data_IF_979978890208
#
_entry.id   IF_979978890208
#
_cell.length_a   1.000
_cell.length_b   1.000
_cell.length_c   1.000
_cell.angle_alpha   90.00
_cell.angle_beta   90.00
_cell.angle_gamma   90.00
#
_symmetry.space_group_name_H-M   'P 1'
#
loop_
_entity.id
_entity.type
_entity.pdbx_description
1 polymer ?
#
# COMPACT_ATOMS: atom_id res chain seq x y z
N UNK A 1 -6.29 -7.69 -19.62
CA UNK A 1 -7.62 -6.97 -19.93
C UNK A 1 -8.42 -6.93 -18.49
N UNK A 2 -8.63 -7.84 -17.86
CA UNK A 2 -9.79 -8.01 -16.66
C UNK A 2 -9.15 -7.71 -15.36
N UNK A 3 -8.26 -7.20 -15.31
CA UNK A 3 -7.58 -6.78 -13.87
C UNK A 3 -7.40 -5.17 -13.54
N UNK A 4 -7.78 -3.75 -14.69
CA UNK A 4 -7.43 -2.48 -14.70
C UNK A 4 -9.11 -2.55 -14.36
N UNK A 5 -10.10 -3.05 -14.87
CA UNK A 5 -11.88 -2.46 -14.87
C UNK A 5 -12.30 -3.31 -13.71
N UNK A 6 -11.33 -4.07 -13.04
CA UNK A 6 -11.72 -4.99 -11.64
C UNK A 6 -11.41 -4.03 -11.03
N UNK A 7 -9.85 -3.50 -10.86
CA UNK A 7 -9.76 -2.35 -10.14
C UNK A 7 -10.53 -0.99 -9.85
N UNK A 8 -10.80 -0.50 -10.94
CA UNK A 8 -11.44 0.56 -11.02
C UNK A 8 -12.46 0.54 -10.54
N UNK A 9 -13.38 -0.35 -10.74
CA UNK A 9 -14.37 -1.35 -10.19
C UNK A 9 -14.37 -1.13 -8.38
N UNK A 10 -13.24 -1.44 -7.90
CA UNK A 10 -13.41 -1.63 -6.79
C UNK A 10 -13.09 -0.09 -6.14
N UNK A 11 -12.28 0.70 -7.23
CA UNK A 11 -12.22 2.23 -6.40
C UNK A 11 -13.67 2.87 -6.39
N UNK A 12 -14.82 2.76 -7.51
CA UNK A 12 -15.99 3.14 -7.44
C UNK A 12 -16.09 2.27 -6.69
N UNK A 13 -16.68 1.57 -6.05
CA UNK A 13 -17.39 0.80 -5.17
C UNK A 13 -17.00 1.50 -3.66
N UNK A 14 -15.65 1.81 -3.50
CA UNK A 14 -15.41 2.33 -2.63
C UNK A 14 -15.68 3.83 -1.79
N UNK A 15 -15.62 4.68 -3.38
CA UNK A 15 -15.70 5.83 -3.27
C UNK A 15 -17.22 5.64 -2.94
N UNK A 16 -18.71 5.00 -3.48
CA UNK A 16 -19.80 5.30 -3.28
C UNK A 16 -20.06 4.71 -1.57
N UNK A 17 -19.80 3.48 -1.30
CA UNK A 17 -19.49 3.50 0.03
C UNK A 17 -19.71 4.44 1.28
N UNK A 18 -18.51 5.33 0.89
CA UNK A 18 -18.04 6.19 1.62
C UNK A 18 -18.64 7.11 1.52
N UNK A 19 -19.12 7.82 0.83
CA UNK A 19 -20.63 8.76 0.49
C UNK A 19 -21.69 8.62 1.28
N UNK A 20 -22.31 7.12 0.83
CA UNK A 20 -23.01 6.83 1.65
C UNK A 20 -22.91 6.57 2.76
N UNK A 21 -21.50 6.52 3.77
CA UNK A 21 -21.93 6.60 4.90
C UNK A 21 -21.38 7.63 5.82
N UNK A 22 -21.63 9.14 4.96
CA UNK A 22 -21.81 10.17 5.69
C UNK A 22 -22.15 11.04 4.97
N UNK A 23 -23.56 11.63 5.36
CA UNK A 23 -24.04 12.47 4.51
C UNK A 23 -23.53 14.16 4.68
N UNK A 24 -22.75 14.83 3.47
CA UNK A 24 -22.28 15.89 3.21
C UNK A 24 -20.77 15.48 3.35
N UNK A 25 -20.73 14.18 3.03
CA UNK A 25 -19.15 14.02 2.62
C UNK A 25 -19.06 14.04 0.80
N UNK A 26 -17.79 13.76 0.84
CA UNK A 26 -17.73 13.72 -0.98
C UNK A 26 -15.78 12.67 -1.04
N UNK A 27 -15.97 11.66 -2.22
CA UNK A 27 -15.36 10.66 -1.90
C UNK A 27 -14.78 10.51 -3.24
N UNK A 28 -13.61 10.59 -4.00
CA UNK A 28 -12.94 10.72 -5.07
C UNK A 28 -11.39 9.78 -5.42
N UNK A 29 -11.79 9.17 -6.54
CA UNK A 29 -10.45 8.67 -6.41
C UNK A 29 -9.20 9.82 -7.28
N UNK A 30 -8.04 9.59 -6.43
CA UNK A 30 -6.75 10.43 -6.79
C UNK A 30 -5.49 9.56 -7.45
N UNK A 31 -4.55 9.86 -8.00
CA UNK A 31 -3.70 9.69 -7.61
C UNK A 31 -3.39 8.90 -9.29
N UNK A 32 -2.24 7.81 -9.57
CA UNK A 32 -2.40 7.10 -11.07
C UNK A 32 -3.48 7.06 -11.74
N UNK A 33 -4.74 5.88 -11.17
CA UNK A 33 -5.99 5.71 -11.55
C UNK A 33 -6.66 6.72 -12.26
N UNK A 34 -7.09 8.18 -11.05
CA UNK A 34 -7.43 9.13 -11.71
C UNK A 34 -6.49 9.75 -12.93
N UNK A 35 -5.66 9.89 -13.17
CA UNK A 35 -4.63 10.30 -14.31
C UNK A 35 -4.98 9.51 -15.62
N UNK A 36 -5.35 8.27 -15.28
CA UNK A 36 -5.26 7.15 -16.28
C UNK A 36 -3.99 6.97 -16.69
N UNK A 37 -2.84 6.65 -15.37
CA UNK A 37 -1.64 6.47 -15.87
C UNK A 37 -1.44 5.75 -14.76
N UNK A 38 -2.18 4.66 -14.04
CA UNK A 38 -2.01 3.34 -13.28
C UNK A 38 -1.38 1.71 -14.64
N UNK A 39 -0.56 1.09 -13.46
CA UNK A 39 -0.30 -0.11 -14.02
C UNK A 39 -0.88 -1.01 -13.49
N UNK A 40 -0.24 -2.40 -13.93
CA UNK A 40 -1.12 -3.59 -12.96
C UNK A 40 -0.38 -3.84 -11.54
N UNK A 41 0.50 -2.78 -11.15
CA UNK A 41 1.43 -2.63 -9.78
C UNK A 41 0.52 -1.34 -9.05
N UNK A 42 0.03 -0.73 -9.56
CA UNK A 42 -1.12 0.60 -8.52
C UNK A 42 -1.78 0.05 -7.27
N UNK A 43 -1.41 0.92 -6.37
CA UNK A 43 -2.60 1.23 -5.56
C UNK A 43 -3.61 1.57 -5.84
N UNK A 44 -4.74 1.90 -5.33
CA UNK A 44 -5.71 2.89 -5.37
C UNK A 44 -5.79 3.55 -4.08
N UNK A 45 -5.48 4.98 -5.12
CA UNK A 45 -5.67 6.42 -3.97
C UNK A 45 -6.86 6.39 -3.73
N UNK A 46 -7.59 6.57 -2.47
CA UNK A 46 -8.67 7.84 -2.83
C UNK A 46 -8.73 8.78 -1.57
N UNK A 47 -9.30 9.91 -1.93
CA UNK A 47 -9.80 10.83 -0.76
C UNK A 47 -10.87 10.87 -0.69
N UNK A 48 -11.51 11.08 0.93
CA UNK A 48 -12.49 10.92 2.00
C UNK A 48 -12.71 12.41 2.48
N UNK A 49 -12.90 13.46 2.08
CA UNK A 49 -13.10 14.36 2.56
C UNK A 49 -14.88 14.59 3.18
N UNK A 50 -14.42 14.68 4.84
CA UNK A 50 -16.02 14.66 5.72
C UNK A 50 -16.53 15.81 6.66
N UNK A 51 -17.51 16.62 6.81
CA UNK A 51 -17.75 17.23 7.81
C UNK A 51 -16.77 17.20 9.08
N UNK A 52 -16.37 17.86 9.61
CA UNK A 52 -15.62 18.23 10.67
C UNK A 52 -15.91 17.71 11.73
N UNK A 53 -17.25 17.86 12.31
CA UNK A 53 -18.02 16.79 13.41
C UNK A 53 -18.05 15.70 13.31
N UNK A 54 -18.10 14.82 12.23
CA UNK A 54 -18.14 13.77 11.80
C UNK A 54 -16.89 13.09 11.30
N UNK A 55 -15.70 13.48 11.37
CA UNK A 55 -14.21 12.85 11.33
C UNK A 55 -13.60 11.60 11.81
N UNK A 56 -13.76 12.11 13.26
CA UNK A 56 -13.66 10.60 14.04
C UNK A 56 -14.52 9.60 14.30
N UNK A 57 -15.97 10.24 14.10
CA UNK A 57 -16.85 8.49 13.63
C UNK A 57 -16.65 8.38 12.68
N UNK A 58 -16.29 8.89 11.10
CA UNK A 58 -16.29 8.88 10.02
C UNK A 58 -14.54 7.55 10.25
N UNK A 59 -13.52 8.24 10.56
CA UNK A 59 -12.46 7.07 10.98
C UNK A 59 -12.38 5.85 11.33
N UNK A 60 -13.34 5.96 12.40
CA UNK A 60 -13.70 4.74 13.42
C UNK A 60 -14.54 3.80 12.92
N UNK A 61 -15.44 4.16 12.01
CA UNK A 61 -16.34 3.51 11.12
C UNK A 61 -15.71 2.88 9.53
N UNK A 62 -14.49 3.50 9.21
CA UNK A 62 -14.07 3.32 7.99
C UNK A 62 -13.98 1.73 7.63
N UNK A 63 -13.24 1.05 8.38
CA UNK A 63 -13.27 -0.37 7.83
C UNK A 63 -14.87 -1.05 7.69
N UNK A 64 -15.45 -0.70 8.60
CA UNK A 64 -17.20 -1.55 8.39
C UNK A 64 -17.59 -1.13 7.22
N UNK A 65 -17.54 0.28 7.04
CA UNK A 65 -18.00 0.79 5.39
C UNK A 65 -17.25 0.22 4.59
N UNK A 66 -15.46 0.01 4.71
CA UNK A 66 -15.41 -0.31 3.09
C UNK A 66 -15.86 -2.03 3.40
N UNK A 67 -15.93 -2.83 4.13
CA UNK A 67 -16.71 -4.29 4.19
C UNK A 67 -17.83 -4.23 3.64
N UNK A 68 -18.53 -3.43 3.18
CA UNK A 68 -20.09 -3.41 2.61
C UNK A 68 -19.67 -3.54 1.24
N UNK A 69 -17.78 -2.92 0.70
CA UNK A 69 -17.76 -3.35 -0.61
C UNK A 69 -17.16 -4.64 -1.19
N UNK A 70 -16.50 -5.26 0.17
CA UNK A 70 -15.47 -5.81 -0.07
C UNK A 70 -14.92 -6.62 1.20
N UNK A 71 -14.64 -8.19 1.39
CA UNK A 71 -13.99 -8.01 3.12
C UNK A 71 -12.96 -7.72 3.28
N UNK A 72 -12.43 -6.63 4.04
CA UNK A 72 -11.17 -6.03 4.59
C UNK A 72 -10.11 -7.07 5.23
N UNK A 73 -8.84 -7.72 4.74
CA UNK A 73 -8.45 -8.55 5.42
C UNK A 73 -7.10 -7.49 6.66
N UNK A 74 -6.91 -5.96 6.24
CA UNK A 74 -6.34 -5.42 7.32
C UNK A 74 -6.69 -4.26 6.88
N UNK A 75 -6.14 -3.20 8.19
CA UNK A 75 -6.15 -1.59 8.40
C UNK A 75 -5.65 -1.37 8.97
N UNK A 76 -4.27 -0.74 8.32
CA UNK A 76 -3.61 0.48 9.11
C UNK A 76 -4.13 1.62 8.93
N UNK A 77 -3.34 2.28 9.97
CA UNK A 77 -3.13 4.01 10.02
C UNK A 77 -1.56 4.22 9.87
N UNK A 78 -1.61 5.41 9.14
CA UNK A 78 0.26 5.95 8.87
C UNK A 78 0.24 6.26 10.22
N UNK A 79 1.55 6.13 10.15
CA UNK A 79 2.27 6.45 11.73
C UNK A 79 2.45 8.10 11.65
N UNK A 80 2.73 8.70 10.43
CA UNK A 80 2.69 10.29 10.76
C UNK A 80 1.35 10.98 11.10
N UNK A 81 0.41 10.09 10.76
CA UNK A 81 -0.90 10.96 10.68
C UNK A 81 -1.84 9.63 11.94
N UNK A 82 -1.16 9.05 12.77
CA UNK A 82 -2.06 8.34 13.85
C UNK A 82 -3.12 9.38 14.73
N UNK A 83 -2.40 10.61 15.02
CA UNK A 83 -3.28 11.21 16.00
C UNK A 83 -3.54 12.67 15.73
N UNK A 84 -3.06 12.59 14.38
CA UNK A 84 -4.00 14.11 13.96
C UNK A 84 -5.61 14.72 13.74
N UNK A 85 -5.86 15.91 14.61
CA UNK A 85 -7.85 15.57 14.69
C UNK A 85 -8.67 15.62 13.48
N UNK A 86 -7.90 15.62 12.53
CA UNK A 86 -8.27 16.54 11.10
C UNK A 86 -7.80 15.67 9.52
N UNK A 87 -6.92 15.16 10.05
CA UNK A 87 -6.57 14.34 8.82
C UNK A 87 -5.71 12.82 9.50
N UNK A 88 -6.28 11.43 8.42
CA UNK A 88 -5.62 9.94 8.42
C UNK A 88 -5.62 9.65 7.22
N UNK A 89 -4.39 8.50 7.46
CA UNK A 89 -4.16 7.97 5.72
C UNK A 89 -4.38 6.80 6.20
N UNK A 90 -5.31 5.88 5.76
CA UNK A 90 -5.20 4.39 6.38
C UNK A 90 -4.88 3.41 5.25
N UNK A 91 -3.78 2.70 5.25
CA UNK A 91 -3.69 1.52 4.53
C UNK A 91 -4.61 0.29 4.73
N UNK A 92 -5.54 -0.07 3.55
CA UNK A 92 -6.47 -1.29 3.56
C UNK A 92 -5.83 -2.60 2.35
N UNK A 93 -6.07 -3.48 2.99
CA UNK A 93 -5.89 -4.74 2.43
C UNK A 93 -7.50 -5.54 2.07
N UNK A 94 -7.90 -5.79 0.95
CA UNK A 94 -9.12 -6.47 0.66
C UNK A 94 -8.38 -7.39 0.84
N UNK A 95 -9.22 -8.74 0.92
CA UNK A 95 -9.03 -9.73 0.73
C UNK A 95 -9.42 -10.69 -0.78
N UNK A 96 -8.64 -11.57 -1.04
CA UNK A 96 -8.84 -11.79 -2.74
C UNK A 96 -7.93 -11.16 -3.70
N UNK A 97 -7.76 -9.58 -3.21
CA UNK A 97 -7.22 -8.61 -4.23
C UNK A 97 -5.30 -9.23 -4.30
N UNK A 98 -4.97 -8.78 -5.70
CA UNK A 98 -3.58 -8.52 -5.43
C UNK A 98 -3.09 -7.31 -4.20
N UNK A 99 -1.63 -8.19 -3.55
CA UNK A 99 -1.14 -7.22 -3.14
C UNK A 99 -0.83 -5.78 -3.14
N UNK A 100 -0.66 -5.47 -4.69
CA UNK A 100 -0.23 -4.08 -5.36
C UNK A 100 -0.95 -3.48 -5.14
N UNK A 101 -2.63 -4.05 -4.97
CA UNK A 101 -3.98 -3.23 -5.16
C UNK A 101 -4.30 -2.96 -3.55
N UNK A 102 -2.91 -2.40 -2.65
CA UNK A 102 -3.83 -1.81 -1.17
C UNK A 102 -4.68 -0.44 -2.01
N UNK A 103 -5.50 -0.63 -1.10
CA UNK A 103 -6.24 1.03 -0.93
C UNK A 103 -5.65 1.86 0.17
N UNK A 104 -5.14 3.07 -0.69
CA UNK A 104 -4.76 4.09 0.38
C UNK A 104 -5.72 5.39 0.69
N UNK A 105 -6.53 5.02 1.27
CA UNK A 105 -7.52 6.49 2.03
C UNK A 105 -6.98 7.17 2.44
N UNK A 106 -7.17 8.69 2.15
CA UNK A 106 -6.90 10.03 2.83
C UNK A 106 -8.13 10.14 3.43
N UNK A 107 -8.41 10.56 4.72
CA UNK A 107 -9.87 10.69 5.31
C UNK A 107 -9.12 12.52 5.40
N UNK A 108 -10.09 13.13 5.49
CA UNK A 108 -9.81 14.70 5.78
C UNK A 108 -10.79 15.33 6.13
N UNK A 109 -10.95 16.40 7.31
CA UNK A 109 -12.04 17.31 7.36
C UNK A 109 -12.21 18.34 6.53
N UNK A 110 -13.06 18.41 6.65
CA UNK A 110 -13.92 19.90 5.26
C UNK A 110 -12.70 20.81 5.72
N UNK A 111 -12.75 21.36 6.76
CA UNK A 111 -11.78 22.55 7.03
C UNK A 111 -9.96 22.43 6.90
N UNK A 112 -9.67 21.82 6.71
CA UNK A 112 -8.00 21.20 5.88
C UNK A 112 -7.95 20.42 5.02
N UNK A 113 -9.27 20.27 4.18
CA UNK A 113 -9.33 19.71 2.52
C UNK A 113 -8.41 20.38 1.54
N UNK A 114 -8.36 21.39 1.86
CA UNK A 114 -7.00 21.97 0.79
C UNK A 114 -5.33 22.67 1.35
N UNK A 115 -5.86 21.53 2.47
CA UNK A 115 -4.38 21.73 2.65
C UNK A 115 -3.34 20.64 2.84
N UNK A 116 -2.97 20.16 1.89
CA UNK A 116 -1.87 19.04 1.40
C UNK A 116 -1.24 18.66 2.63
N UNK A 117 -0.30 19.92 3.20
CA UNK A 117 0.77 20.31 4.66
C UNK A 117 -0.15 19.73 5.62
N UNK A 118 -1.01 19.91 5.86
CA UNK A 118 -1.70 19.34 7.19
C UNK A 118 -1.00 18.22 8.58
N UNK A 119 -0.18 18.92 9.44
CA UNK A 119 -0.19 17.88 10.27
C UNK A 119 0.98 17.08 9.96
N UNK A 120 1.64 17.65 8.49
CA UNK A 120 2.90 16.75 7.72
C UNK A 120 4.43 17.08 8.79
N UNK A 121 5.06 16.45 9.52
CA UNK A 121 5.93 17.21 10.68
C UNK A 121 5.66 17.25 12.15
N UNK A 122 4.69 17.00 12.09
CA UNK A 122 3.56 17.80 13.21
C UNK A 122 4.16 16.52 14.31
N UNK A 123 4.89 16.48 16.00
CA UNK A 123 5.09 15.13 16.29
C UNK A 123 3.66 14.66 17.39
N UNK A 124 3.37 15.54 17.71
CA UNK A 124 1.43 15.44 18.48
C UNK A 124 1.20 14.30 17.08
N UNK A 125 0.86 14.31 15.86
CA UNK A 125 0.13 13.50 14.88
C UNK A 125 0.74 12.23 15.12
N UNK A 126 1.89 11.96 15.40
CA UNK A 126 3.00 11.04 15.46
C UNK A 126 2.35 9.38 16.43
N UNK A 127 2.49 8.50 15.52
CA UNK A 127 2.30 7.58 16.13
C UNK A 127 3.40 7.14 17.38
N UNK A 128 2.80 6.58 18.59
CA UNK A 128 3.87 6.23 19.58
C UNK A 128 4.81 5.12 18.72
N UNK A 129 5.68 4.55 19.47
CA UNK A 129 6.75 3.21 18.87
C UNK A 129 6.12 2.11 19.30
N UNK A 130 4.77 2.01 20.41
CA UNK A 130 4.40 0.75 20.20
C UNK A 130 2.89 0.72 19.60
N UNK A 131 2.48 1.60 19.09
CA UNK A 131 1.29 1.87 18.29
C UNK A 131 1.41 1.34 16.73
N UNK A 132 2.68 1.31 16.07
CA UNK A 132 2.79 0.86 14.59
C UNK A 132 3.82 -0.47 14.76
N UNK A 133 3.39 -1.07 13.62
CA UNK A 133 4.05 -2.36 13.40
C UNK A 133 5.03 -1.92 12.38
N UNK A 134 6.52 -2.17 12.99
CA UNK A 134 7.45 -1.80 12.38
C UNK A 134 7.68 -3.33 11.31
N UNK A 135 7.64 -4.36 11.80
CA UNK A 135 7.59 -5.60 11.04
C UNK A 135 6.67 -5.60 9.71
N UNK A 136 5.34 -5.29 10.11
CA UNK A 136 4.41 -4.90 8.90
C UNK A 136 4.83 -3.49 7.63
N UNK A 137 5.35 -3.20 8.46
CA UNK A 137 6.29 -2.13 7.82
C UNK A 137 7.34 -2.20 6.97
N UNK A 138 8.05 -3.15 7.18
CA UNK A 138 9.08 -3.89 6.41
C UNK A 138 8.81 -4.58 5.32
N UNK A 139 7.32 -5.64 5.66
CA UNK A 139 7.20 -6.20 4.52
C UNK A 139 5.93 -5.13 3.52
N UNK A 140 5.72 -4.22 4.00
CA UNK A 140 4.57 -3.24 2.77
C UNK A 140 6.28 -2.12 2.20
N UNK A 141 7.41 -2.65 2.34
CA UNK A 141 8.84 -1.79 1.58
C UNK A 141 9.02 -3.38 0.72
N UNK A 142 9.05 -4.20 1.22
CA UNK A 142 9.04 -5.79 0.27
C UNK A 142 8.17 -5.84 -0.81
N UNK A 143 6.85 -5.56 -0.63
CA UNK A 143 6.12 -5.40 -1.62
C UNK A 143 6.55 -4.09 -2.51
N UNK A 144 6.49 -3.22 -2.59
CA UNK A 144 7.32 -1.83 -2.69
C UNK A 144 8.12 -2.79 -3.63
N UNK A 145 9.42 -3.29 -3.21
CA UNK A 145 10.47 -3.49 -3.99
C UNK A 145 10.07 -4.58 -4.99
N UNK A 146 9.01 -5.60 -5.15
CA UNK A 146 8.83 -6.28 -5.53
C UNK A 146 8.46 -5.70 -7.26
N UNK A 147 7.46 -4.56 -6.62
CA UNK A 147 6.75 -3.43 -7.63
C UNK A 147 7.77 -2.94 -8.38
N UNK A 148 9.25 -1.97 -7.86
CA UNK A 148 10.32 -2.04 -8.39
C UNK A 148 10.69 -2.84 -9.23
N UNK A 149 11.28 -3.84 -9.19
CA UNK A 149 12.03 -5.08 -9.74
C UNK A 149 10.67 -5.05 -11.33
N UNK A 150 9.44 -5.37 -10.70
CA UNK A 150 9.08 -5.40 -12.10
C UNK A 150 8.49 -4.55 -12.86
N UNK A 151 9.28 -3.10 -12.50
CA UNK A 151 9.13 -1.90 -13.14
C UNK A 151 10.80 -1.83 -13.46
N UNK A 152 11.86 -2.60 -13.41
CA UNK A 152 12.96 -2.42 -13.89
C UNK A 152 13.48 -1.60 -13.35
N UNK A 153 13.28 -0.84 -11.68
CA UNK A 153 13.78 -0.18 -10.99
C UNK A 153 14.81 -0.47 -9.96
N UNK A 154 16.11 -1.42 -10.12
CA UNK A 154 16.80 -1.93 -9.43
C UNK A 154 17.20 -1.40 -8.41
N UNK A 155 17.34 0.42 -8.07
CA UNK A 155 17.97 1.13 -7.20
C UNK A 155 16.76 1.44 -6.62
N UNK A 156 15.81 2.06 -6.86
CA UNK A 156 14.55 1.55 -6.05
C UNK A 156 13.92 0.73 -5.29
N UNK A 157 14.62 -0.82 -5.66
CA UNK A 157 14.09 -1.53 -5.37
C UNK A 157 15.41 -1.97 -3.56
N UNK A 158 16.88 -1.42 -4.21
CA UNK A 158 17.40 -1.59 -3.13
C UNK A 158 17.13 -0.72 -2.05
N UNK A 159 16.81 0.42 -2.35
CA UNK A 159 16.82 1.40 -1.37
C UNK A 159 15.15 1.10 -0.48
N UNK A 160 14.54 0.53 -1.17
CA UNK A 160 13.03 -0.28 -0.51
C UNK A 160 13.31 -0.99 0.64
N UNK A 161 14.46 -2.01 0.31
CA UNK A 161 15.04 -3.53 1.00
C UNK A 161 16.02 -2.78 1.90
N UNK A 162 16.68 -1.67 1.84
CA UNK A 162 17.61 -1.67 3.13
C UNK A 162 16.69 -0.89 4.40
N UNK A 163 15.87 0.13 3.50
CA UNK A 163 15.14 0.87 4.79
C UNK A 163 14.44 -0.27 5.42
N UNK A 164 13.75 -1.41 4.70
CA UNK A 164 12.52 -2.78 5.54
C UNK A 164 13.72 -3.12 6.55
N UNK A 165 14.97 -3.75 5.55
CA UNK A 165 15.66 -4.36 7.08
C UNK A 165 16.53 -3.39 8.67
N UNK A 166 16.02 -2.10 8.10
CA UNK A 166 16.63 -1.20 9.09
C UNK A 166 15.46 -1.00 9.63
N UNK A 167 14.14 -0.93 9.18
CA UNK A 167 13.00 -0.82 10.21
C UNK A 167 13.15 -2.09 11.44
N UNK A 168 13.38 -2.60 11.14
CA UNK A 168 13.63 -4.28 12.13
C UNK A 168 14.18 -4.48 12.56
N UNK A 169 15.62 -3.27 12.48
CA UNK A 169 16.64 -3.49 13.61
C UNK A 169 17.47 -4.54 12.95
N UNK A 170 17.11 -5.23 11.52
CA UNK A 170 18.38 -6.61 11.17
C UNK A 170 19.67 -6.14 10.64
N UNK A 171 20.75 -6.32 10.89
CA UNK A 171 21.93 -6.08 10.22
C UNK A 171 22.23 -7.20 9.02
N UNK A 172 21.50 -6.81 7.73
CA UNK A 172 21.37 -6.92 6.60
C UNK A 172 21.23 -5.81 5.20
N UNK A 173 21.07 -6.57 4.38
CA UNK A 173 20.91 -5.15 2.94
C UNK A 173 20.61 -6.37 1.97
N UNK A 174 20.08 -5.65 0.69
CA UNK A 174 19.86 -5.75 -0.70
C UNK A 174 21.18 -6.22 -1.40
N UNK A 175 21.01 -7.82 -1.79
CA UNK A 175 22.51 -7.81 -2.38
C UNK A 175 22.55 -7.65 -4.17
N UNK A 176 21.00 -7.92 -4.61
CA UNK A 176 20.68 -8.01 -5.62
C UNK A 176 20.10 -8.86 -6.37
N UNK A 177 19.84 -10.04 -5.47
CA UNK A 177 19.30 -11.42 -5.59
C UNK A 177 17.67 -10.99 -4.94
N UNK A 178 16.82 -10.49 -5.80
CA UNK A 178 15.70 -9.66 -5.50
C UNK A 178 15.13 -10.79 -4.53
N UNK A 179 14.41 -12.09 -5.43
CA UNK A 179 13.48 -12.59 -3.92
C UNK A 179 13.92 -13.36 -3.09
N UNK A 180 15.95 -13.97 -3.28
CA UNK A 180 16.50 -13.94 -2.27
C UNK A 180 16.40 -12.94 -0.48
N UNK A 181 16.25 -11.50 -1.73
CA UNK A 181 16.13 -10.45 -0.57
C UNK A 181 15.00 -10.08 0.31
N UNK A 182 13.99 -9.53 -0.81
CA UNK A 182 13.01 -9.72 -0.07
C UNK A 182 12.30 -11.22 0.85
N UNK A 183 12.37 -12.43 -0.13
CA UNK A 183 12.09 -13.83 1.20
C UNK A 183 12.95 -13.25 2.63
N UNK A 184 14.57 -12.83 2.37
CA UNK A 184 15.21 -12.70 4.18
C UNK A 184 14.44 -11.63 4.78
N UNK A 185 13.72 -10.60 4.02
CA UNK A 185 13.07 -9.85 5.06
C UNK A 185 11.80 -10.15 5.09
N UNK A 186 11.08 -10.68 4.29
CA UNK A 186 9.25 -11.36 4.93
C UNK A 186 9.32 -12.24 5.90
N UNK A 187 10.62 -13.24 5.99
CA UNK A 187 11.27 -14.15 7.11
C UNK A 187 11.41 -13.54 8.34
N UNK A 188 12.12 -12.45 8.37
CA UNK A 188 12.68 -11.91 9.76
C UNK A 188 11.83 -10.80 10.02
N UNK A 189 11.04 -10.01 9.45
CA UNK A 189 9.41 -9.88 10.03
C UNK A 189 8.57 -10.76 10.29
N UNK A 190 7.96 -11.65 10.08
CA UNK A 190 7.23 -13.04 10.55
C UNK A 190 8.00 -13.40 11.91
N UNK A 191 9.57 -13.10 11.79
CA UNK A 191 9.84 -13.76 12.83
C UNK A 191 9.91 -12.97 14.15
N UNK A 192 9.92 -11.51 14.04
CA UNK A 192 9.28 -10.88 15.03
C UNK A 192 7.65 -10.29 15.52
N UNK A 193 6.76 -10.87 14.37
CA UNK A 193 5.75 -10.64 14.53
C UNK A 193 4.51 -11.71 14.02
N UNK A 194 4.81 -13.03 14.42
CA UNK A 194 4.25 -14.62 13.98
C UNK A 194 3.04 -14.17 13.69
N UNK A 195 2.01 -13.22 13.80
CA UNK A 195 0.51 -12.80 13.34
C UNK A 195 1.31 -12.74 11.96
N UNK A 196 2.23 -11.99 11.45
CA UNK A 196 2.43 -11.68 10.16
C UNK A 196 2.94 -12.63 9.44
N UNK A 197 3.05 -14.11 9.50
CA UNK A 197 3.59 -15.24 8.82
C UNK A 197 2.94 -15.49 7.42
N UNK A 198 1.68 -15.43 7.31
CA UNK A 198 0.59 -15.57 6.61
C UNK A 198 0.62 -14.57 5.33
N UNK A 199 1.01 -13.49 5.69
CA UNK A 199 1.32 -12.32 4.84
C UNK A 199 3.02 -12.35 4.08
N UNK A 200 3.53 -12.76 5.40
CA UNK A 200 5.29 -13.09 4.49
C UNK A 200 5.16 -13.67 3.72
N UNK A 201 4.60 -15.51 3.69
CA UNK A 201 4.36 -15.89 2.69
C UNK A 201 3.68 -15.64 1.59
N UNK A 202 2.62 -14.88 1.24
CA UNK A 202 2.52 -14.87 0.41
C UNK A 202 3.67 -13.46 -0.74
N UNK A 203 3.81 -12.22 0.35
CA UNK A 203 4.85 -11.69 -0.24
C UNK A 203 5.92 -12.20 -1.07
N UNK A 204 6.79 -13.63 -0.21
CA UNK A 204 7.48 -14.87 -0.69
C UNK A 204 7.02 -15.03 -2.27
N UNK A 205 5.91 -15.31 -2.60
CA UNK A 205 4.97 -16.18 -3.52
C UNK A 205 5.12 -14.92 -4.96
N UNK A 206 4.92 -13.92 -4.22
CA UNK A 206 4.92 -12.53 -4.99
C UNK A 206 6.25 -12.49 -5.32
N UNK A 207 7.32 -12.39 -5.19
CA UNK A 207 8.78 -12.50 -5.43
C UNK A 207 8.79 -13.26 -6.17
N UNK A 208 8.54 -14.42 -6.23
CA UNK A 208 8.66 -15.59 -7.28
C UNK A 208 8.02 -15.28 -8.46
N UNK A 209 6.70 -15.41 -8.60
CA UNK A 209 6.16 -15.04 -9.65
C UNK A 209 6.55 -13.76 -10.61
N UNK A 210 7.25 -12.91 -9.81
CA UNK A 210 7.79 -11.83 -11.01
C UNK A 210 8.96 -11.62 -11.03
N UNK A 211 9.54 -12.96 -11.12
CA UNK A 211 10.98 -12.93 -10.98
C UNK A 211 11.00 -13.78 -12.18
N UNK A 212 9.94 -15.07 -12.51
CA UNK A 212 10.19 -15.64 -13.47
C UNK A 212 9.75 -15.06 -14.90
N UNK A 213 9.21 -14.05 -14.82
CA UNK A 213 8.70 -13.08 -16.14
C UNK A 213 9.60 -12.17 -16.45
N UNK A 214 10.56 -11.65 -15.41
CA UNK A 214 11.57 -10.82 -15.41
C UNK A 214 12.74 -11.82 -16.69
N UNK A 215 12.73 -12.97 -16.79
CA UNK A 215 13.27 -13.89 -17.25
C UNK A 215 13.20 -13.87 -18.42
N UNK A 216 11.83 -14.00 -18.49
CA UNK A 216 11.36 -14.84 -19.70
C UNK A 216 11.25 -13.30 -20.61
N UNK A 217 10.91 -12.28 -20.53
CA UNK A 217 11.38 -11.08 -21.29
C UNK A 217 12.25 -10.48 -21.58
N UNK A 218 13.61 -11.29 -21.07
CA UNK A 218 14.97 -11.21 -21.76
C UNK A 218 15.09 -11.81 -22.69
N UNK A 219 14.40 -13.11 -23.10
CA UNK A 219 14.85 -14.26 -23.96
C UNK A 219 14.56 -13.98 -25.51
N UNK A 220 13.60 -13.17 -25.89
CA UNK A 220 13.10 -12.82 -26.70
C UNK A 220 13.78 -11.91 -27.87
N UNK A 221 14.71 -11.29 -26.81
CA UNK A 221 15.61 -10.18 -28.03
C UNK A 221 17.00 -11.08 -28.47
N UNK A 222 17.10 -12.13 -29.11
CA UNK A 222 17.95 -13.19 -29.95
C UNK A 222 17.50 -14.01 -31.29
N UNK A 223 17.04 -13.14 -31.75
CA UNK A 223 16.64 -13.49 -33.50
C UNK A 223 16.97 -12.34 -34.46
N UNK A 224 18.20 -12.43 -34.36
CA UNK A 224 18.70 -11.66 -36.02
C UNK A 224 17.72 -12.66 -37.12
N UNK A 225 17.58 -11.28 -38.50
CA UNK A 225 18.48 -11.48 -39.44
C UNK A 225 19.06 -10.61 -40.45
N UNK A 226 20.33 -11.39 -40.93
CA UNK A 226 21.28 -11.11 -42.03
C UNK A 226 20.57 -9.93 -42.52
N UNK A 227 21.79 -9.13 -43.13
CA UNK A 227 22.56 -8.68 -44.61
C UNK A 227 24.28 -8.74 -44.54
#
# INVERSE_FOLDING_TARGET
MGGEEARAGVARGVCGALEAACAGSRAQVVGSLAAGADDAYSDIDVEWVVPDPSFTGCVTRARSVLERVRPVADVRIDPDFRHSERRRLLFVRFEGLPLFWRLDLSVRAESVAGDAAYDVGNPRAWARDDEWSRPASALANAVGAVKAVARRRPQDARGLLDRGFDRIGVDDRATGAWTDDIARLARASADQEPALTALAAQVVALAAEHAEHAEHAGDTDTAHPGA
#
